data_IF_619968000778
#
_entry.id   IF_619968000778
#
_cell.length_a   1.000
_cell.length_b   1.000
_cell.length_c   1.000
_cell.angle_alpha   90.00
_cell.angle_beta   90.00
_cell.angle_gamma   90.00
#
_symmetry.space_group_name_H-M   'P 1'
#
loop_
_entity.id
_entity.type
_entity.pdbx_description
1 polymer ?
#
# COMPACT_ATOMS: atom_id res chain seq x y z
N UNK A 1 12.02 -21.79 4.27
CA UNK A 1 12.43 -20.65 3.41
C UNK A 1 11.31 -19.44 3.31
N UNK A 2 11.02 -18.18 3.88
CA UNK A 2 10.35 -17.42 3.40
C UNK A 2 9.94 -16.83 1.84
N UNK A 3 9.53 -17.17 1.22
CA UNK A 3 9.12 -16.58 -0.15
C UNK A 3 9.22 -15.34 -0.08
N UNK A 4 9.93 -14.31 -1.37
CA UNK A 4 9.45 -13.46 -2.09
C UNK A 4 8.01 -12.70 -2.14
N UNK A 5 8.01 -11.79 -2.40
CA UNK A 5 6.97 -11.10 -2.68
C UNK A 5 7.05 -10.08 -3.79
N UNK A 6 8.18 -9.25 -3.55
CA UNK A 6 8.54 -8.37 -4.52
C UNK A 6 9.84 -8.70 -4.52
N UNK A 7 11.30 -8.52 -5.87
CA UNK A 7 12.17 -8.41 -6.46
C UNK A 7 12.29 -7.32 -6.92
N UNK A 8 13.05 -6.20 -6.67
CA UNK A 8 13.97 -5.82 -7.83
C UNK A 8 15.14 -6.05 -8.79
N UNK A 9 15.78 -6.59 -9.47
CA UNK A 9 17.12 -6.86 -9.71
C UNK A 9 18.06 -6.18 -10.84
N UNK A 10 18.70 -5.48 -10.52
CA UNK A 10 19.43 -4.03 -11.31
C UNK A 10 18.63 -3.13 -11.86
N UNK A 11 17.85 -2.57 -11.55
CA UNK A 11 16.82 -2.07 -11.89
C UNK A 11 17.29 -0.21 -12.23
N UNK A 12 17.34 0.07 -13.03
CA UNK A 12 17.78 1.28 -13.82
C UNK A 12 16.77 2.21 -14.35
N UNK A 13 16.32 2.92 -13.60
CA UNK A 13 15.04 3.77 -14.69
C UNK A 13 15.34 5.39 -14.83
N UNK A 14 14.77 5.63 -15.79
CA UNK A 14 15.41 6.60 -16.94
C UNK A 14 13.74 7.74 -16.94
N UNK A 15 14.26 8.79 -16.64
CA UNK A 15 12.67 9.95 -16.76
C UNK A 15 13.43 10.59 -17.93
N UNK A 16 12.76 10.76 -19.59
CA UNK A 16 12.89 11.27 -20.44
C UNK A 16 14.85 11.15 -20.98
N UNK A 17 15.79 12.36 -20.49
CA UNK A 17 17.26 11.59 -20.84
C UNK A 17 18.22 11.67 -19.49
N UNK A 18 17.31 11.56 -18.34
CA UNK A 18 18.28 11.27 -16.92
C UNK A 18 17.84 10.00 -15.93
N UNK A 19 19.07 9.59 -16.09
CA UNK A 19 19.05 8.88 -15.22
C UNK A 19 18.30 8.90 -13.53
N UNK A 20 17.08 8.58 -12.87
CA UNK A 20 16.95 8.69 -11.64
C UNK A 20 17.54 7.74 -10.95
N UNK A 21 17.42 6.38 -11.01
CA UNK A 21 18.55 5.52 -9.83
C UNK A 21 18.71 4.52 -10.99
N UNK A 22 19.83 3.76 -10.17
CA UNK A 22 20.73 2.73 -11.12
C UNK A 22 21.08 1.68 -10.53
N UNK A 23 20.84 0.50 -11.07
CA UNK A 23 21.54 -0.56 -10.58
C UNK A 23 21.17 -1.44 -8.97
N UNK A 24 19.71 -0.69 -8.96
CA UNK A 24 18.94 -1.00 -7.58
C UNK A 24 18.16 -2.63 -7.50
N UNK A 25 19.06 -3.08 -6.43
CA UNK A 25 18.64 -4.77 -6.29
C UNK A 25 18.19 -4.63 -4.75
N UNK A 26 17.07 -5.10 -4.15
CA UNK A 26 16.46 -5.39 -2.64
C UNK A 26 15.46 -6.91 -3.26
N UNK A 27 14.87 -7.37 -2.20
CA UNK A 27 13.68 -8.09 -2.34
C UNK A 27 13.08 -7.44 -0.73
N UNK A 28 11.55 -7.78 -1.01
CA UNK A 28 10.62 -8.26 0.26
C UNK A 28 9.98 -9.22 0.51
N UNK A 29 10.38 -10.16 1.67
CA UNK A 29 9.70 -11.51 2.15
C UNK A 29 8.21 -11.05 2.46
N UNK A 30 7.60 -12.21 1.91
CA UNK A 30 6.35 -12.16 2.50
C UNK A 30 5.87 -12.42 4.05
N UNK A 31 5.08 -11.34 4.54
CA UNK A 31 4.77 -11.47 5.68
C UNK A 31 5.89 -10.73 6.90
N UNK A 32 6.19 -9.51 6.21
CA UNK A 32 7.39 -9.12 6.76
C UNK A 32 6.70 -7.55 6.71
N UNK A 33 7.25 -6.93 7.84
CA UNK A 33 7.37 -5.13 7.46
C UNK A 33 8.75 -4.87 7.71
N UNK A 34 9.28 -4.33 6.14
CA UNK A 34 10.62 -4.15 5.50
C UNK A 34 10.40 -1.87 5.53
N UNK A 35 11.62 -1.40 6.52
CA UNK A 35 11.45 -0.34 6.40
C UNK A 35 12.56 0.36 5.20
N UNK A 36 12.29 1.34 5.06
CA UNK A 36 12.98 1.84 3.89
C UNK A 36 13.60 3.20 4.37
N UNK A 37 14.67 4.37 4.32
CA UNK A 37 14.92 5.37 4.82
C UNK A 37 15.51 5.84 3.72
N UNK A 38 15.04 6.72 2.70
CA UNK A 38 15.73 7.25 1.71
C UNK A 38 16.45 8.79 2.46
N UNK A 39 17.22 8.24 1.46
CA UNK A 39 19.13 9.15 1.72
C UNK A 39 18.39 10.99 1.40
N UNK A 40 17.31 11.34 0.35
CA UNK A 40 16.55 12.03 0.20
C UNK A 40 15.12 11.62 -0.77
N UNK A 41 14.55 13.45 -0.86
CA UNK A 41 13.41 12.58 -1.73
C UNK A 41 13.50 12.64 -3.27
N UNK A 42 14.77 12.92 -3.46
CA UNK A 42 15.06 12.66 -5.19
C UNK A 42 14.69 11.14 -5.37
N UNK A 43 14.04 10.69 -6.84
CA UNK A 43 13.79 9.69 -7.13
C UNK A 43 12.51 8.74 -6.83
N UNK A 44 12.58 9.16 -5.38
CA UNK A 44 11.19 8.00 -4.25
C UNK A 44 9.97 8.11 -4.96
N UNK A 45 9.46 8.83 -5.80
CA UNK A 45 8.11 8.68 -5.95
C UNK A 45 8.28 7.91 -7.51
N UNK A 46 9.40 8.47 -8.22
CA UNK A 46 9.13 7.37 -9.46
C UNK A 46 9.73 6.12 -9.28
N UNK A 47 10.04 5.67 -7.80
CA UNK A 47 10.74 4.27 -7.31
C UNK A 47 9.14 3.66 -6.97
N UNK A 48 8.43 4.72 -6.47
CA UNK A 48 7.33 4.13 -6.13
C UNK A 48 6.43 3.52 -7.10
N UNK A 49 6.16 4.34 -8.06
CA UNK A 49 5.76 4.35 -9.75
C UNK A 49 6.08 3.25 -10.12
N UNK A 50 7.55 2.90 -10.30
CA UNK A 50 7.79 1.61 -10.74
C UNK A 50 7.65 0.31 -9.92
N UNK A 51 7.48 0.99 -8.54
CA UNK A 51 6.91 -1.18 -8.29
C UNK A 51 5.33 -1.29 -8.14
N UNK A 52 4.70 0.22 -8.02
CA UNK A 52 3.06 0.16 -8.26
C UNK A 52 2.59 0.35 -9.50
N UNK A 53 3.32 0.82 -10.60
CA UNK A 53 2.50 1.35 -11.96
C UNK A 53 3.27 0.37 -12.54
N UNK A 54 3.99 -0.35 -12.60
CA UNK A 54 5.33 -1.04 -13.46
C UNK A 54 5.79 -0.56 -14.87
N UNK A 55 6.18 0.76 -14.26
CA UNK A 55 6.69 2.18 -15.32
C UNK A 55 7.46 0.61 -16.03
N UNK A 56 7.60 1.32 -17.37
CA UNK A 56 8.47 0.88 -18.46
C UNK A 56 10.35 1.24 -17.64
N UNK A 57 11.35 0.02 -17.36
CA UNK A 57 12.62 0.22 -17.14
C UNK A 57 13.15 0.72 -18.65
N UNK A 58 14.85 1.20 -18.14
CA UNK A 58 15.87 1.44 -18.93
C UNK A 58 16.44 0.16 -19.05
N UNK A 59 16.80 -0.57 -17.91
CA UNK A 59 17.62 -1.82 -17.62
C UNK A 59 17.11 -2.68 -16.00
N UNK A 60 16.98 -4.03 -15.93
CA UNK A 60 16.37 -4.53 -14.83
C UNK A 60 15.14 -5.28 -14.98
N UNK A 61 15.01 -5.77 -13.77
CA UNK A 61 13.54 -6.72 -13.90
C UNK A 61 13.03 -6.11 -12.68
N UNK A 62 11.63 -6.05 -12.52
CA UNK A 62 10.57 -6.07 -11.06
C UNK A 62 9.95 -7.94 -11.17
N UNK A 63 10.03 -8.19 -10.15
CA UNK A 63 9.29 -9.59 -9.63
C UNK A 63 8.66 -9.51 -8.60
N UNK A 64 6.82 -9.53 -9.31
CA UNK A 64 5.97 -9.50 -8.12
C UNK A 64 5.71 -10.88 -7.81
N UNK A 65 5.82 -11.67 -6.48
CA UNK A 65 4.85 -13.25 -6.80
C UNK A 65 5.20 -13.67 -7.58
N UNK A 66 6.71 -14.21 -7.97
CA UNK A 66 7.20 -15.04 -8.68
C UNK A 66 7.92 -14.67 -10.44
N UNK A 67 6.43 -13.44 -10.26
CA UNK A 67 5.92 -13.13 -11.96
C UNK A 67 6.69 -12.12 -11.99
N UNK A 68 7.80 -12.20 -13.08
CA UNK A 68 8.42 -10.77 -14.23
C UNK A 68 7.17 -10.10 -14.75
N UNK A 69 7.39 -8.90 -14.00
CA UNK A 69 5.84 -7.87 -14.35
C UNK A 69 6.46 -6.65 -15.38
N UNK A 70 7.31 -6.51 -15.40
CA UNK A 70 7.82 -5.54 -16.59
C UNK A 70 8.32 -6.39 -18.19
N UNK A 71 8.53 -7.16 -18.53
CA UNK A 71 8.76 -8.18 -19.37
C UNK A 71 7.68 -7.56 -20.42
N UNK A 72 8.64 -6.92 -22.00
CA UNK A 72 8.04 -6.93 -22.74
C UNK A 72 6.50 -7.68 -23.39
N UNK A 73 6.53 -8.81 -23.26
CA UNK A 73 5.01 -9.65 -23.22
C UNK A 73 4.15 -9.21 -22.73
N UNK A 74 4.22 -8.46 -21.29
CA UNK A 74 3.15 -8.36 -20.66
C UNK A 74 2.28 -6.81 -20.50
N UNK A 75 2.43 -6.39 -22.07
CA UNK A 75 2.46 -4.73 -22.11
C UNK A 75 0.82 -4.52 -21.80
N UNK A 76 0.04 -5.57 -21.35
CA UNK A 76 -1.44 -5.25 -21.28
C UNK A 76 -1.92 -5.01 -19.78
N UNK A 77 -1.08 -4.30 -18.97
CA UNK A 77 -2.19 -3.69 -17.20
C UNK A 77 -2.59 -4.57 -16.31
N UNK A 78 -1.40 -5.41 -16.56
CA UNK A 78 -1.33 -5.95 -14.68
C UNK A 78 -0.91 -4.98 -13.99
N UNK A 79 -1.45 -4.32 -13.68
CA UNK A 79 -0.97 -3.69 -12.11
C UNK A 79 -0.84 -4.53 -11.13
N UNK A 80 0.39 -4.49 -10.63
CA UNK A 80 0.82 -5.17 -9.08
C UNK A 80 -0.11 -4.86 -8.33
N UNK A 81 -0.68 -5.70 -7.81
CA UNK A 81 -1.86 -5.63 -6.80
C UNK A 81 -0.79 -5.24 -5.15
N UNK A 82 -0.25 -3.84 -5.44
CA UNK A 82 0.45 -3.10 -4.36
C UNK A 82 -0.49 -1.67 -4.16
N UNK A 83 -0.69 -2.02 -3.04
CA UNK A 83 -1.48 -0.41 -2.28
C UNK A 83 -0.24 0.45 -2.12
N UNK A 84 -0.20 1.68 -2.27
CA UNK A 84 0.14 2.64 -1.99
C UNK A 84 -0.80 3.38 -0.71
N UNK A 85 -0.03 4.08 0.48
CA UNK A 85 -1.34 4.59 1.23
C UNK A 85 -0.03 5.59 1.87
N UNK A 86 -0.27 7.14 1.38
CA UNK A 86 0.48 8.10 1.92
C UNK A 86 -0.37 9.03 2.78
N UNK A 87 0.46 10.04 2.78
CA UNK A 87 0.28 11.14 3.38
C UNK A 87 -1.09 11.94 2.94
N UNK A 88 -1.12 12.61 1.70
CA UNK A 88 -2.03 12.39 0.78
C UNK A 88 -2.75 11.24 0.76
N UNK A 89 -4.30 11.85 1.06
CA UNK A 89 -5.06 10.26 0.87
C UNK A 89 -5.95 9.93 -0.63
N UNK A 90 -5.73 8.72 -0.66
CA UNK A 90 -6.24 8.52 -2.34
C UNK A 90 -8.05 8.23 -2.13
N UNK A 91 -8.95 8.45 -0.78
CA UNK A 91 -9.62 8.29 -0.76
C UNK A 91 -10.59 9.19 -1.43
N UNK A 92 -11.93 8.81 -2.40
CA UNK A 92 -12.63 9.76 -2.85
C UNK A 92 -13.22 10.58 -1.69
N UNK A 93 -13.18 11.88 -2.21
CA UNK A 93 -14.24 12.90 -0.99
C UNK A 93 -15.40 13.12 -1.18
N UNK A 94 -16.59 13.29 -0.55
CA UNK A 94 -17.59 13.09 -1.09
C UNK A 94 -18.60 11.67 -0.82
N UNK A 95 -17.89 10.74 -0.62
CA UNK A 95 -18.55 9.39 -0.82
C UNK A 95 -18.17 8.98 1.05
N UNK A 96 -19.00 7.76 0.93
CA UNK A 96 -18.98 7.64 2.56
C UNK A 96 -17.64 6.25 2.47
N UNK A 97 -17.35 5.89 3.61
CA UNK A 97 -16.29 4.64 3.68
C UNK A 97 -16.99 3.56 3.19
N UNK A 98 -18.00 3.46 2.86
CA UNK A 98 -18.44 1.32 2.99
C UNK A 98 -18.18 1.78 0.90
N UNK A 99 -18.57 2.90 0.27
CA UNK A 99 -18.27 2.60 -0.96
C UNK A 99 -16.42 3.04 -1.32
N UNK A 100 -16.22 4.10 -0.53
CA UNK A 100 -14.62 3.79 -0.72
C UNK A 100 -13.87 2.81 -0.49
N UNK A 101 -14.14 1.47 0.13
CA UNK A 101 -13.49 0.70 1.03
C UNK A 101 -13.96 -0.38 -0.85
N UNK A 102 -15.16 -0.13 -1.00
CA UNK A 102 -15.53 -1.41 -1.71
C UNK A 102 -14.99 -0.83 -3.26
N UNK A 103 -14.70 0.26 -3.46
CA UNK A 103 -14.54 0.61 -5.01
C UNK A 103 -13.32 0.02 -6.20
N UNK A 104 -12.49 -0.65 -5.46
CA UNK A 104 -11.43 -1.34 -5.87
C UNK A 104 -11.31 -2.75 -6.25
N UNK A 105 -12.45 -3.23 -5.45
CA UNK A 105 -13.10 -4.78 -5.73
C UNK A 105 -12.98 -4.86 -6.94
N UNK A 106 -12.68 -6.24 -7.39
CA UNK A 106 -12.96 -6.80 -8.73
C UNK A 106 -14.58 -6.91 -8.91
N UNK A 107 -15.29 -6.57 -9.97
CA UNK A 107 -16.71 -7.04 -10.06
C UNK A 107 -17.52 -5.53 -9.38
N UNK A 108 -16.81 -4.59 -8.70
CA UNK A 108 -17.44 -3.79 -8.08
C UNK A 108 -18.48 -2.60 -9.65
N UNK A 109 -19.76 -3.01 -9.70
CA UNK A 109 -20.08 -2.00 -10.65
C UNK A 109 -21.20 -2.92 -11.52
N UNK A 110 -20.76 -4.22 -11.44
CA UNK A 110 -21.54 -5.26 -12.29
C UNK A 110 -22.71 -5.76 -11.22
N UNK A 111 -22.94 -5.54 -10.17
CA UNK A 111 -23.46 -6.24 -9.22
C UNK A 111 -24.20 -4.87 -9.11
N UNK A 112 -25.95 -5.11 -8.75
CA UNK A 112 -26.96 -4.30 -7.85
C UNK A 112 -26.14 -4.52 -5.98
N UNK A 113 -25.58 -3.09 -5.96
CA UNK A 113 -25.00 -3.51 -4.66
C UNK A 113 -25.64 -3.14 -3.52
N UNK A 114 -26.20 -4.27 -2.80
CA UNK A 114 -27.14 -4.21 -1.49
C UNK A 114 -26.08 -3.47 -0.53
N UNK A 115 -26.27 -3.00 0.00
CA UNK A 115 -25.63 -1.85 1.50
C UNK A 115 -26.05 -2.59 2.31
N UNK A 116 -26.48 -3.36 2.94
CA UNK A 116 -26.96 -4.67 4.24
C UNK A 116 -25.81 -5.41 3.76
N UNK A 117 -25.71 -5.85 2.70
CA UNK A 117 -24.98 -7.04 2.49
C UNK A 117 -23.20 -6.38 2.61
N UNK A 118 -22.87 -5.66 1.88
CA UNK A 118 -21.32 -4.76 1.93
C UNK A 118 -21.31 -4.32 3.09
N UNK A 119 -22.01 -3.76 4.19
CA UNK A 119 -21.60 -3.92 5.49
C UNK A 119 -21.61 -4.73 6.49
N UNK A 120 -22.57 -5.91 6.11
CA UNK A 120 -22.08 -6.94 6.96
C UNK A 120 -20.49 -7.59 6.49
N UNK A 121 -20.26 -7.43 4.98
CA UNK A 121 -19.02 -7.98 4.74
C UNK A 121 -18.05 -7.32 5.31
N UNK A 122 -18.10 -6.04 5.10
CA UNK A 122 -17.04 -4.90 6.29
C UNK A 122 -16.98 -5.16 7.47
N UNK A 123 -18.17 -4.85 8.39
CA UNK A 123 -18.07 -5.10 9.85
C UNK A 123 -16.84 -5.77 10.70
N UNK A 124 -16.86 -7.35 9.96
CA UNK A 124 -15.95 -7.91 10.54
C UNK A 124 -13.97 -7.27 10.25
N UNK A 125 -13.96 -6.77 9.67
CA UNK A 125 -12.26 -6.02 9.18
C UNK A 125 -12.56 -4.53 10.19
N UNK A 126 -13.43 -4.35 10.28
CA UNK A 126 -13.88 -2.44 11.43
C UNK A 126 -13.39 -3.25 12.85
N UNK A 127 -14.02 -4.41 13.04
CA UNK A 127 -14.23 -4.89 14.51
C UNK A 127 -12.88 -5.07 14.72
N UNK A 128 -11.83 -6.64 13.64
CA UNK A 128 -10.85 -6.33 13.64
C UNK A 128 -9.70 -5.16 13.88
N UNK A 129 -9.84 -3.87 13.06
CA UNK A 129 -9.14 -3.09 13.30
C UNK A 129 -9.29 -2.57 14.94
N UNK A 130 -10.12 -2.89 15.84
CA UNK A 130 -10.12 -1.97 16.76
C UNK A 130 -10.52 -0.49 16.66
N UNK A 131 -11.11 -0.05 15.37
CA UNK A 131 -10.88 1.40 15.44
C UNK A 131 -12.69 1.50 15.07
N UNK A 132 -13.61 2.56 15.52
CA UNK A 132 -14.68 2.47 15.60
C UNK A 132 -14.72 3.69 13.98
N UNK A 133 -15.26 3.04 13.24
CA UNK A 133 -15.84 3.79 12.06
C UNK A 133 -17.49 3.49 11.32
N UNK A 134 -17.64 4.35 11.25
CA UNK A 134 -19.25 4.75 10.58
C UNK A 134 -19.08 4.53 8.78
N UNK A 135 -19.48 3.13 8.46
CA UNK A 135 -19.56 2.84 7.23
C UNK A 135 -20.39 3.74 6.22
N UNK A 136 -21.25 4.58 7.17
CA UNK A 136 -22.03 5.77 6.02
C UNK A 136 -21.33 7.15 6.05
N UNK A 137 -20.51 7.57 6.95
CA UNK A 137 -19.35 8.63 7.44
C UNK A 137 -19.09 8.95 6.07
N UNK A 138 -18.84 10.03 5.39
CA UNK A 138 -18.39 10.32 4.71
C UNK A 138 -16.60 10.60 4.51
N UNK A 139 -15.86 10.35 4.08
CA UNK A 139 -14.24 10.42 4.72
C UNK A 139 -13.65 11.59 4.50
N UNK A 140 -14.46 12.47 4.21
CA UNK A 140 -13.75 13.78 4.61
C UNK A 140 -14.23 14.60 5.75
N UNK A 141 -14.99 13.97 6.31
CA UNK A 141 -15.63 14.36 7.86
C UNK A 141 -14.57 13.07 9.00
N UNK A 142 -14.03 12.09 8.18
CA UNK A 142 -12.76 11.42 9.35
C UNK A 142 -11.98 12.13 9.93
N UNK A 143 -11.41 12.36 11.10
CA UNK A 143 -9.86 12.45 11.50
C UNK A 143 -8.95 11.99 10.75
N UNK A 144 -8.04 12.16 10.28
CA UNK A 144 -6.60 11.71 9.34
C UNK A 144 -6.40 10.21 9.91
N UNK A 145 -5.94 9.47 10.96
CA UNK A 145 -5.82 8.51 11.11
C UNK A 145 -7.00 7.74 11.14
N UNK A 146 -8.10 7.77 11.06
CA UNK A 146 -8.76 7.39 10.46
C UNK A 146 -9.36 7.14 9.02
N UNK A 147 -8.58 8.03 8.20
CA UNK A 147 -8.54 8.25 7.12
C UNK A 147 -7.56 6.58 6.30
N UNK A 148 -6.59 7.18 7.24
CA UNK A 148 -5.26 5.87 7.11
C UNK A 148 -5.98 4.49 6.94
N UNK A 149 -6.50 4.34 7.72
CA UNK A 149 -7.19 2.85 8.32
C UNK A 149 -8.11 2.82 7.50
N UNK A 150 -9.22 3.60 6.90
CA UNK A 150 -9.93 3.12 5.67
C UNK A 150 -9.41 2.94 4.34
N UNK A 151 -8.06 3.45 4.32
CA UNK A 151 -6.99 3.19 3.15
C UNK A 151 -6.51 1.64 3.09
N UNK A 152 -6.25 1.45 4.19
CA UNK A 152 -5.86 0.12 4.85
C UNK A 152 -6.81 -0.77 4.77
N UNK A 153 -7.90 -0.47 5.11
CA UNK A 153 -9.36 -1.78 4.95
C UNK A 153 -9.66 -1.89 3.42
N UNK A 154 -9.65 -0.74 2.99
CA UNK A 154 -9.84 -0.76 1.56
C UNK A 154 -8.65 -1.61 0.55
N UNK A 155 -7.39 -1.54 0.94
CA UNK A 155 -6.16 -2.31 0.54
C UNK A 155 -6.43 -4.13 0.82
N UNK A 156 -7.27 -4.23 2.43
CA UNK A 156 -7.19 -5.89 2.75
C UNK A 156 -8.35 -6.38 1.81
N UNK A 157 -9.54 -5.83 1.84
CA UNK A 157 -10.78 -5.81 1.23
C UNK A 157 -10.81 -6.38 -0.69
N UNK A 158 -9.54 -5.37 -1.14
CA UNK A 158 -9.26 -5.66 -2.31
C UNK A 158 -8.37 -6.79 -2.43
N UNK A 159 -7.86 -7.71 -1.55
CA UNK A 159 -6.56 -8.44 -1.66
C UNK A 159 -5.35 -8.30 -1.77
N UNK A 160 -5.22 -7.18 -1.92
CA UNK A 160 -3.31 -6.30 -1.95
C UNK A 160 -2.55 -6.84 -0.70
N UNK A 161 -1.87 -7.63 -1.23
CA UNK A 161 -0.66 -8.55 0.22
C UNK A 161 0.51 -7.69 0.34
N UNK A 162 0.64 -6.58 -0.56
CA UNK A 162 2.12 -5.82 -0.22
C UNK A 162 1.56 -4.48 -0.11
N UNK A 163 1.64 -3.60 1.09
CA UNK A 163 1.46 -2.26 0.84
C UNK A 163 2.12 -1.48 1.39
N UNK A 164 2.04 -0.64 0.86
CA UNK A 164 3.30 0.88 1.02
C UNK A 164 2.57 1.55 1.77
N UNK A 165 3.12 2.16 3.04
CA UNK A 165 3.24 3.09 4.17
C UNK A 165 4.23 4.22 3.78
N UNK A 166 3.60 5.44 3.21
CA UNK A 166 4.61 6.45 3.22
C UNK A 166 4.50 8.00 4.27
N UNK A 167 5.70 8.00 4.93
CA UNK A 167 5.14 8.90 5.35
C UNK A 167 4.14 10.02 6.04
N UNK A 168 3.31 8.74 6.72
CA UNK A 168 1.90 8.72 7.57
C UNK A 168 2.15 9.79 9.07
N UNK A 169 3.68 9.79 9.52
CA UNK A 169 4.16 10.28 10.82
C UNK A 169 3.86 12.04 10.37
N UNK A 170 3.58 12.31 9.23
CA UNK A 170 3.14 13.81 8.72
C UNK A 170 1.68 14.03 9.35
N UNK A 171 1.50 13.56 9.08
CA UNK A 171 -0.62 13.61 9.32
C UNK A 171 -1.24 13.07 10.22
N UNK A 172 -0.37 12.07 11.09
CA UNK A 172 -1.39 11.74 12.34
C UNK A 172 -0.25 11.51 13.79
N UNK A 173 -1.02 11.58 14.87
CA UNK A 173 -0.12 11.51 16.26
C UNK A 173 0.90 10.69 16.50
N UNK A 174 1.94 10.36 16.94
CA UNK A 174 2.49 9.44 17.99
C UNK A 174 2.01 8.19 18.16
N UNK A 175 1.34 8.36 19.15
CA UNK A 175 -0.22 7.40 20.08
C UNK A 175 -0.28 7.07 18.33
N UNK A 176 -0.86 7.00 17.33
CA UNK A 176 -2.28 6.86 16.30
C UNK A 176 -1.16 5.83 15.34
N UNK A 177 0.33 6.46 15.34
CA UNK A 177 1.86 6.27 14.52
C UNK A 177 2.04 5.03 15.47
N UNK A 178 1.87 4.58 16.57
CA UNK A 178 2.10 3.14 17.10
C UNK A 178 0.91 2.12 17.11
N UNK A 179 -0.16 2.75 17.11
CA UNK A 179 -1.23 1.84 17.08
C UNK A 179 -1.50 1.43 15.50
N UNK A 180 -1.14 1.75 14.18
CA UNK A 180 -0.96 1.70 12.87
C UNK A 180 0.29 0.45 13.19
N UNK A 181 1.59 0.83 13.53
CA UNK A 181 2.51 -0.16 13.64
C UNK A 181 1.56 -1.60 14.36
N UNK A 182 1.34 -1.84 15.43
CA UNK A 182 0.31 -2.61 15.86
C UNK A 182 -0.58 -3.48 14.69
N UNK A 183 -1.20 -2.41 13.86
CA UNK A 183 -2.49 -2.85 13.21
C UNK A 183 -1.09 -3.79 12.20
N UNK A 184 -0.22 -3.30 11.52
CA UNK A 184 0.63 -3.85 10.49
C UNK A 184 1.62 -5.20 10.93
N UNK A 185 1.95 -5.32 12.01
CA UNK A 185 2.02 -6.44 12.66
C UNK A 185 0.97 -7.51 12.82
N UNK A 186 -0.17 -6.89 13.56
CA UNK A 186 -1.07 -8.11 13.03
C UNK A 186 -1.41 -8.51 12.36
N UNK A 187 -1.57 -8.09 10.76
CA UNK A 187 -1.54 -8.18 9.71
C UNK A 187 -0.60 -9.15 9.07
N UNK A 188 0.88 -9.07 9.49
CA UNK A 188 1.85 -9.92 9.05
C UNK A 188 1.74 -11.04 9.21
N UNK A 189 0.84 -11.21 10.59
CA UNK A 189 0.55 -12.62 11.21
C UNK A 189 -0.48 -13.62 10.05
N UNK A 190 -1.29 -12.86 9.61
CA UNK A 190 -2.09 -12.65 8.51
C UNK A 190 -1.64 -13.34 6.61
N UNK A 191 -0.73 -12.83 6.76
CA UNK A 191 0.18 -13.21 5.06
C UNK A 191 0.32 -11.96 4.65
N UNK A 192 -0.19 -10.37 5.27
CA UNK A 192 0.11 -9.14 4.61
C UNK A 192 1.98 -9.01 4.80
N UNK A 193 2.02 -8.05 3.59
CA UNK A 193 3.61 -7.77 3.36
C UNK A 193 3.88 -6.20 3.78
N UNK A 194 4.35 -5.57 4.56
CA UNK A 194 4.40 -3.60 4.46
C UNK A 194 5.76 -3.76 3.82
N UNK A 195 6.21 -2.75 3.33
CA UNK A 195 6.79 -1.62 2.88
C UNK A 195 6.63 -0.38 3.79
N UNK A 196 7.23 -0.17 4.88
CA UNK A 196 7.56 1.41 5.23
C UNK A 196 7.94 2.14 5.12
N UNK A 197 8.33 3.48 4.33
CA UNK A 197 8.58 4.33 4.22
C UNK A 197 8.82 5.84 4.83
N UNK A 198 10.04 5.39 5.69
CA UNK A 198 10.02 7.10 6.52
C UNK A 198 11.37 8.03 6.03
N UNK A 199 11.59 9.06 6.53
CA UNK A 199 13.00 9.84 6.56
C UNK A 199 13.12 9.77 8.24
N UNK A 200 12.45 9.16 9.46
CA UNK A 200 12.59 8.82 10.82
C UNK A 200 13.30 7.59 11.14
N UNK A 201 14.54 7.68 11.31
CA UNK A 201 14.87 6.23 11.91
C UNK A 201 14.17 5.56 12.76
N UNK A 202 13.92 6.13 13.59
CA UNK A 202 13.05 5.97 15.07
C UNK A 202 11.69 5.82 14.56
N UNK A 203 11.26 5.81 13.36
CA UNK A 203 10.06 5.27 13.18
C UNK A 203 9.98 3.49 12.32
N UNK A 204 11.18 3.93 11.46
CA UNK A 204 11.37 2.06 10.84
C UNK A 204 11.70 1.71 12.21
N UNK A 205 12.70 2.09 12.94
CA UNK A 205 13.06 0.73 14.33
C UNK A 205 11.98 0.33 14.65
N UNK A 206 10.73 1.42 15.11
CA UNK A 206 9.56 0.84 15.76
C UNK A 206 8.38 -0.11 14.67
N UNK A 207 8.38 0.27 13.48
CA UNK A 207 7.63 -0.44 12.18
C UNK A 207 8.09 -1.86 12.38
N UNK A 208 9.92 -2.20 12.24
CA UNK A 208 10.39 -3.42 11.88
C UNK A 208 10.85 -4.31 13.20
N UNK A 209 10.19 -3.62 14.36
CA UNK A 209 10.49 -4.56 15.46
C UNK A 209 9.07 -5.50 15.72
#
# INVERSE_FOLDING_TARGET
>A
MKKEILRLQDVTYKKQNTIIFRNMSFHVLKGEIMGIIPMNSYGMDEFLDVIVNNLPLYYGYVYYQDKCVNSWKEEKHSRNRICLIDSETSLVNGLDVLTNVFTLRAGFGQEILNEKMLTMQLQPFIDELGVSIDPFMTVEKLPAYKRVMVELLRAIVAGYHLIIIREISTVISEDELGKLFDTMRYYTGKGFTFLYVSYHFEEIQQACT
#
